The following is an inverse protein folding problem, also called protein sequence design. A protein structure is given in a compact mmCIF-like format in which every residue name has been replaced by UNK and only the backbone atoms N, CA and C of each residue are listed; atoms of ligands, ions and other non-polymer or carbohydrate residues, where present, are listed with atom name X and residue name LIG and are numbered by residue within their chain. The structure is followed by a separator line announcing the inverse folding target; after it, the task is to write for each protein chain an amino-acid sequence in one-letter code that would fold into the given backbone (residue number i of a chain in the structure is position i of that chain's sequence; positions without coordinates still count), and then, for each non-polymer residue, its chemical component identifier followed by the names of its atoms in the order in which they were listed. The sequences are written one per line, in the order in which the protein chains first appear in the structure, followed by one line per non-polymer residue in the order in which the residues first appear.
data_IF_850103124470
#
_entry.id   IF_850103124470
#
_cell.length_a   1.000
_cell.length_b   1.000
_cell.length_c   1.000
_cell.angle_alpha   90.00
_cell.angle_beta   90.00
_cell.angle_gamma   90.00
#
_symmetry.space_group_name_H-M   'P 1'
#
loop_
_entity.id
_entity.type
_entity.pdbx_description
1 polymer ?
#
# COMPACT_ATOMS: atom_id res chain seq x y z
N UNK A 1 1.86 -40.81 -1.17
CA UNK A 1 1.59 -40.10 -0.44
C UNK A 1 1.04 -40.39 0.76
N UNK A 2 2.31 -39.93 1.89
CA UNK A 2 1.50 -40.19 2.97
C UNK A 2 0.62 -39.25 3.72
N UNK A 3 -0.53 -40.02 4.19
CA UNK A 3 -1.70 -38.88 4.85
C UNK A 3 -1.39 -37.49 5.28
N UNK A 4 -2.05 -36.41 4.73
CA UNK A 4 -1.90 -35.17 5.21
C UNK A 4 -2.78 -34.93 6.59
N UNK A 5 -2.60 -34.70 7.98
CA UNK A 5 -3.74 -34.40 8.58
C UNK A 5 -4.57 -32.72 8.61
N UNK A 6 -6.01 -33.10 8.61
CA UNK A 6 -6.41 -32.02 7.94
C UNK A 6 -6.50 -30.92 9.28
N UNK A 7 -6.04 -29.80 8.02
CA UNK A 7 -5.71 -27.94 9.52
C UNK A 7 -7.68 -27.92 10.57
N UNK A 8 -8.16 -28.21 11.63
CA UNK A 8 -8.86 -27.60 11.91
C UNK A 8 -9.39 -26.00 11.27
N UNK A 9 -10.65 -25.76 11.52
CA UNK A 9 -11.09 -24.36 10.82
C UNK A 9 -11.23 -22.96 10.50
N UNK A 10 -10.58 -23.13 12.10
CA UNK A 10 -9.75 -21.99 12.34
C UNK A 10 -9.11 -21.54 11.90
N UNK A 11 -7.75 -22.30 11.79
CA UNK A 11 -6.29 -21.72 10.74
C UNK A 11 -6.33 -21.78 9.61
N UNK A 12 -7.62 -21.69 9.08
CA UNK A 12 -7.37 -21.60 7.43
C UNK A 12 -7.92 -20.23 6.95
N UNK A 13 -8.06 -19.36 8.21
CA UNK A 13 -8.36 -17.72 7.72
C UNK A 13 -7.46 -16.78 8.78
N UNK A 14 -6.52 -16.19 8.57
CA UNK A 14 -6.34 -14.92 9.53
C UNK A 14 -7.50 -14.55 9.80
N UNK A 15 -8.26 -14.20 11.14
CA UNK A 15 -9.07 -13.34 11.47
C UNK A 15 -8.25 -11.72 12.06
N UNK A 16 -9.11 -10.71 11.97
CA UNK A 16 -8.95 -9.34 12.15
C UNK A 16 -9.63 -9.08 13.48
N UNK A 17 -9.41 -9.10 14.79
CA UNK A 17 -10.00 -9.25 15.45
C UNK A 17 -10.68 -7.25 15.86
N UNK A 18 -11.94 -7.43 15.81
CA UNK A 18 -12.54 -5.85 15.35
C UNK A 18 -12.71 -5.38 16.70
N UNK A 19 -12.64 -5.61 18.04
CA UNK A 19 -12.37 -5.04 19.49
C UNK A 19 -11.06 -4.55 19.59
N UNK A 20 -10.43 -5.11 18.94
CA UNK A 20 -8.73 -4.94 18.94
C UNK A 20 -8.72 -3.27 18.26
N UNK A 21 -10.03 -2.82 18.05
CA UNK A 21 -8.86 -1.66 16.92
C UNK A 21 -9.34 -0.21 17.64
N UNK A 22 -8.92 0.55 18.01
CA UNK A 22 -9.63 1.85 18.62
C UNK A 22 -10.33 2.96 18.34
N UNK A 23 -11.90 2.09 17.39
CA UNK A 23 -12.79 3.26 16.62
C UNK A 23 -13.54 1.80 16.43
N UNK A 24 -15.04 2.21 16.41
CA UNK A 24 -16.37 2.06 15.83
C UNK A 24 -16.34 1.75 14.31
N UNK A 25 -15.73 2.64 13.67
CA UNK A 25 -15.96 3.17 12.25
C UNK A 25 -15.06 4.18 11.88
N UNK A 26 -14.52 3.73 10.63
CA UNK A 26 -13.53 4.25 9.76
C UNK A 26 -13.60 5.59 9.38
N UNK A 27 -14.96 6.18 9.33
CA UNK A 27 -15.26 7.95 9.67
C UNK A 27 -14.41 8.45 10.50
N UNK A 28 -14.62 7.65 11.92
CA UNK A 28 -13.51 8.08 12.89
C UNK A 28 -12.06 8.17 12.78
N UNK A 29 -11.25 7.64 11.86
CA UNK A 29 -10.57 8.04 11.41
C UNK A 29 -9.52 9.19 11.21
N UNK A 30 -8.83 9.72 11.68
CA UNK A 30 -8.04 11.34 11.30
C UNK A 30 -6.46 10.76 10.89
N UNK A 31 -6.61 12.07 9.74
CA UNK A 31 -5.67 12.17 8.84
C UNK A 31 -5.22 11.59 7.86
N UNK A 32 -4.10 12.41 6.78
CA UNK A 32 -4.51 12.17 5.45
C UNK A 32 -4.21 10.50 5.19
N UNK A 33 -4.71 10.21 4.06
CA UNK A 33 -4.62 8.94 3.30
C UNK A 33 -3.31 9.40 2.86
N UNK A 34 -2.43 8.83 3.53
CA UNK A 34 -0.96 8.20 2.87
C UNK A 34 -1.05 7.09 2.06
N UNK A 35 0.27 7.18 1.07
CA UNK A 35 0.19 6.33 0.09
C UNK A 35 0.93 4.83 1.15
N UNK A 36 0.48 3.96 1.76
CA UNK A 36 0.89 2.90 2.39
C UNK A 36 1.76 2.09 1.43
N UNK A 37 2.94 1.30 1.98
CA UNK A 37 4.12 0.64 1.36
C UNK A 37 4.71 1.74 -0.14
N UNK A 38 4.54 2.72 -0.28
CA UNK A 38 4.98 3.21 -1.31
C UNK A 38 6.11 4.52 -1.34
N UNK A 39 7.27 4.00 0.04
CA UNK A 39 8.49 4.48 0.04
C UNK A 39 9.44 4.69 -0.80
N UNK A 40 9.87 3.53 -1.74
CA UNK A 40 10.62 3.74 -2.85
C UNK A 40 10.19 4.74 -3.86
N UNK A 41 8.66 4.13 -4.11
CA UNK A 41 8.35 5.61 -5.47
C UNK A 41 8.48 6.84 -5.42
N UNK A 42 8.17 7.25 -3.78
CA UNK A 42 8.06 8.70 -3.72
C UNK A 42 9.45 9.77 -3.35
N UNK A 43 10.08 8.17 -2.91
CA UNK A 43 11.45 8.93 -2.56
C UNK A 43 12.39 9.36 -4.04
N UNK A 44 11.85 8.16 -5.21
CA UNK A 44 12.38 8.69 -7.08
C UNK A 44 12.05 9.60 -7.29
N UNK A 45 10.13 9.80 -6.99
CA UNK A 45 9.94 11.16 -7.60
C UNK A 45 10.74 12.47 -6.98
N UNK A 46 10.73 12.48 -5.47
CA UNK A 46 11.27 13.30 -4.74
C UNK A 46 13.09 14.04 -5.53
N UNK A 47 13.65 12.70 -5.94
CA UNK A 47 14.87 12.74 -6.60
C UNK A 47 14.93 13.15 -7.72
N UNK A 48 14.08 12.89 -8.83
CA UNK A 48 13.69 12.95 -9.82
C UNK A 48 13.23 14.31 -10.23
N UNK A 49 12.33 15.32 -9.36
CA UNK A 49 12.32 16.33 -9.61
C UNK A 49 13.61 17.29 -9.22
N UNK A 50 13.62 16.98 -8.63
CA UNK A 50 15.08 17.80 -7.72
C UNK A 50 16.46 17.85 -9.04
N UNK A 51 16.29 16.83 -10.26
CA UNK A 51 17.56 17.02 -11.13
C UNK A 51 16.45 18.29 -12.10
N UNK A 52 17.89 19.30 -12.26
CA UNK A 52 17.54 20.45 -12.93
C UNK A 52 18.34 20.59 -14.39
N UNK A 53 18.02 19.36 -14.75
CA UNK A 53 18.49 18.70 -16.50
C UNK A 53 17.46 19.06 -17.28
N UNK A 54 17.20 19.83 -18.29
CA UNK A 54 16.23 20.04 -19.48
C UNK A 54 16.16 18.27 -19.90
N UNK A 55 14.87 17.81 -20.00
CA UNK A 55 14.98 16.99 -21.08
C UNK A 55 15.04 15.38 -20.11
N UNK A 56 14.88 15.47 -18.80
CA UNK A 56 14.96 14.67 -17.60
C UNK A 56 13.67 14.04 -17.39
N UNK A 57 13.24 12.91 -17.94
CA UNK A 57 11.16 12.68 -17.63
C UNK A 57 11.57 11.26 -16.29
N UNK A 58 10.69 11.29 -15.73
CA UNK A 58 9.92 10.39 -15.05
C UNK A 58 8.93 9.39 -15.28
N UNK A 59 9.61 8.14 -15.93
CA UNK A 59 8.20 6.93 -15.90
C UNK A 59 7.80 6.15 -15.09
N UNK A 60 6.98 6.14 -14.31
CA UNK A 60 5.88 5.38 -13.67
C UNK A 60 5.60 3.70 -13.78
N UNK A 61 5.95 3.07 -13.49
CA UNK A 61 5.87 1.67 -13.65
C UNK A 61 5.11 0.61 -12.65
N UNK A 62 4.34 0.09 -12.63
CA UNK A 62 3.81 -0.86 -11.74
C UNK A 62 1.85 -1.47 -12.02
N UNK A 63 1.36 -2.73 -11.15
CA UNK A 63 0.55 -3.12 -11.94
C UNK A 63 -0.65 -2.07 -11.96
N UNK A 64 -1.96 -2.52 -12.82
CA UNK A 64 -3.55 -1.42 -12.54
C UNK A 64 -3.69 -1.21 -10.85
N UNK A 65 -4.48 -0.30 -10.80
CA UNK A 65 -5.15 0.21 -9.34
C UNK A 65 -4.09 0.47 -8.56
N UNK A 66 -2.74 0.74 -8.36
CA UNK A 66 -1.82 1.18 -7.40
C UNK A 66 -1.74 2.72 -7.24
N UNK A 67 -2.94 3.20 -8.17
CA UNK A 67 -3.00 4.90 -7.84
C UNK A 67 -1.85 5.69 -8.53
N UNK A 68 -0.55 4.63 -9.35
CA UNK A 68 0.00 5.24 -10.46
C UNK A 68 0.04 7.08 -10.31
N UNK A 69 -0.87 7.39 -10.62
CA UNK A 69 -1.67 8.64 -11.78
C UNK A 69 -1.92 9.95 -10.83
N UNK A 70 -2.72 9.25 -9.15
CA UNK A 70 -2.94 9.81 -7.91
C UNK A 70 -1.68 10.13 -7.42
N UNK A 71 -0.33 9.72 -7.65
CA UNK A 71 0.74 9.65 -6.66
C UNK A 71 1.81 10.82 -7.72
N UNK A 72 1.57 11.01 -8.96
CA UNK A 72 2.06 11.59 -9.68
C UNK A 72 1.21 13.37 -9.26
N UNK A 73 0.41 13.25 -9.48
CA UNK A 73 -0.76 14.35 -9.80
C UNK A 73 -1.11 15.14 -8.23
N UNK A 74 -0.57 14.29 -6.82
CA UNK A 74 -0.90 15.17 -5.80
C UNK A 74 0.87 16.06 -5.09
#
# INVERSE_FOLDING_TARGET
MSPVDALPADVLRRCCDPDALPFETTAELNGPIAFIGQERPMSAIRFGVKMHRQGYNIFALGPAGLGKHTLVRR
#
